data_IF_203823367224
#
_entry.id   IF_203823367224
#
_cell.length_a   1.000
_cell.length_b   1.000
_cell.length_c   1.000
_cell.angle_alpha   90.00
_cell.angle_beta   90.00
_cell.angle_gamma   90.00
#
_symmetry.space_group_name_H-M   'P 1'
#
loop_
_entity.id
_entity.type
_entity.pdbx_description
1 polymer ?
#
# COMPACT_ATOMS: atom_id res chain seq x y z
N UNK A 1 -5.51 18.56 -13.34
CA UNK A 1 -4.92 17.73 -13.58
C UNK A 1 -3.84 17.38 -12.05
N UNK A 2 -4.47 16.73 -11.65
CA UNK A 2 -3.03 16.21 -10.11
C UNK A 2 -1.75 16.50 -10.94
N UNK A 3 -0.74 16.64 -10.00
CA UNK A 3 0.36 16.13 -9.69
C UNK A 3 1.22 14.84 -9.53
N UNK A 4 1.81 14.83 -9.90
CA UNK A 4 2.76 13.54 -9.53
C UNK A 4 2.95 13.52 -7.91
N UNK A 5 3.37 14.53 -7.03
CA UNK A 5 3.82 14.76 -6.20
C UNK A 5 2.35 14.81 -5.09
N UNK A 6 1.05 15.19 -5.53
CA UNK A 6 -0.57 15.12 -5.12
C UNK A 6 -0.85 13.77 -4.89
N UNK A 7 -0.44 13.14 -5.79
CA UNK A 7 -0.93 11.64 -5.92
C UNK A 7 0.08 10.66 -4.41
N UNK A 8 1.33 11.03 -4.61
CA UNK A 8 2.03 9.98 -3.81
C UNK A 8 1.59 10.60 -1.81
N UNK A 9 1.02 11.86 -2.10
CA UNK A 9 0.61 12.28 -0.87
C UNK A 9 -0.26 11.75 -0.72
N UNK A 10 -1.17 11.87 -0.96
CA UNK A 10 -2.80 11.62 -0.67
C UNK A 10 -2.70 9.59 -0.76
N UNK A 11 -1.66 8.64 -1.56
CA UNK A 11 -1.50 7.52 -1.68
C UNK A 11 -0.90 7.02 0.25
N UNK A 12 -0.07 8.05 0.54
CA UNK A 12 0.85 8.54 1.92
C UNK A 12 -0.47 7.97 2.96
N UNK A 13 -0.85 9.22 2.67
CA UNK A 13 -2.50 9.11 4.03
C UNK A 13 -3.81 7.95 3.88
N UNK A 14 -3.85 7.77 2.52
CA UNK A 14 -4.61 6.81 2.39
C UNK A 14 -3.91 5.26 3.03
N UNK A 15 -3.19 5.16 2.91
CA UNK A 15 -1.88 4.01 3.49
C UNK A 15 -1.77 3.84 4.90
N UNK A 16 -1.64 5.04 5.43
CA UNK A 16 -1.67 5.33 6.65
C UNK A 16 -3.23 5.14 7.55
N UNK A 17 -3.93 5.39 6.79
CA UNK A 17 -5.14 5.33 7.94
C UNK A 17 -5.90 3.46 7.14
N UNK A 18 -5.27 2.94 6.12
CA UNK A 18 -5.13 1.71 6.27
C UNK A 18 -4.30 0.81 7.06
N UNK A 19 -3.17 1.72 7.93
CA UNK A 19 -2.42 0.69 8.82
C UNK A 19 -3.28 1.19 10.24
N UNK A 20 -3.68 2.08 10.64
CA UNK A 20 -4.07 2.17 11.74
C UNK A 20 -5.38 1.23 12.28
N UNK A 21 -5.73 0.83 10.71
CA UNK A 21 -7.55 -0.55 11.02
C UNK A 21 -6.33 -1.42 10.57
N UNK A 22 -5.18 -1.91 10.19
CA UNK A 22 -4.79 -3.10 9.89
C UNK A 22 -4.95 -4.60 10.84
N UNK A 23 -6.29 -5.16 10.80
CA UNK A 23 -6.21 -6.01 11.81
C UNK A 23 -6.29 -7.63 10.92
N UNK A 24 -5.72 -8.20 11.65
CA UNK A 24 -5.29 -9.62 11.02
C UNK A 24 -6.32 -10.53 11.41
N UNK A 25 -7.23 -11.50 10.68
CA UNK A 25 -8.21 -11.69 11.05
C UNK A 25 -7.37 -13.54 11.58
N UNK A 26 -7.85 -13.77 12.79
CA UNK A 26 -7.79 -15.31 12.90
C UNK A 26 -8.97 -15.71 12.49
N UNK A 27 -9.23 -16.87 11.96
CA UNK A 27 -10.04 -17.75 11.35
C UNK A 27 -10.73 -18.34 12.73
N UNK A 28 -9.76 -18.55 13.69
CA UNK A 28 -10.02 -19.74 15.12
C UNK A 28 -9.91 -18.84 16.47
N UNK A 29 -10.66 -19.02 17.68
CA UNK A 29 -10.45 -18.44 18.84
C UNK A 29 -11.72 -17.95 19.65
N UNK A 30 -11.51 -18.07 21.41
CA UNK A 30 -12.77 -17.46 22.00
C UNK A 30 -13.18 -16.66 22.13
N UNK A 31 -12.57 -15.13 21.55
CA UNK A 31 -12.73 -13.62 21.50
C UNK A 31 -13.23 -13.70 19.93
N UNK A 32 -14.36 -13.24 20.03
CA UNK A 32 -15.64 -13.34 18.95
C UNK A 32 -15.81 -11.51 19.03
N UNK A 33 -14.61 -10.84 18.87
CA UNK A 33 -14.67 -8.88 18.78
C UNK A 33 -14.25 -8.48 17.66
N UNK A 34 -15.20 -8.26 17.23
CA UNK A 34 -14.78 -7.44 15.61
C UNK A 34 -14.59 -6.03 16.04
N UNK A 35 -13.56 -6.07 16.05
CA UNK A 35 -12.45 -4.44 16.04
C UNK A 35 -12.41 -4.20 14.87
N UNK A 36 -13.11 -3.20 13.83
CA UNK A 36 -13.10 -3.08 12.95
C UNK A 36 -11.96 -2.48 11.87
N UNK A 37 -11.61 -3.69 11.25
CA UNK A 37 -10.49 -4.17 10.37
C UNK A 37 -10.81 -3.45 8.56
N UNK A 38 -9.99 -2.65 8.45
CA UNK A 38 -10.07 -2.69 7.04
C UNK A 38 -10.33 -3.67 6.25
N UNK A 39 -11.23 -4.49 5.48
CA UNK A 39 -11.36 -4.77 5.17
C UNK A 39 -10.31 -5.15 3.44
N UNK A 40 -10.28 -6.73 3.24
CA UNK A 40 -9.23 -7.40 2.08
C UNK A 40 -9.81 -6.12 0.91
N UNK A 41 -10.70 -5.75 1.04
CA UNK A 41 -11.12 -5.18 -0.19
C UNK A 41 -10.50 -3.70 -0.36
N UNK A 42 -10.25 -2.94 1.12
CA UNK A 42 -9.22 -1.61 1.14
C UNK A 42 -8.08 -2.11 0.99
N UNK A 43 -7.43 -2.39 1.37
CA UNK A 43 -6.06 -3.35 1.16
C UNK A 43 -5.54 -3.35 -0.83
N UNK A 44 -7.14 -3.88 -1.48
CA UNK A 44 -6.74 -4.39 -2.70
C UNK A 44 -6.94 -3.64 -3.68
N UNK A 45 -7.84 -2.38 -3.23
CA UNK A 45 -8.27 -0.96 -3.96
C UNK A 45 -6.45 -0.40 -3.35
N UNK A 46 -6.23 -0.08 -2.62
CA UNK A 46 -4.87 0.46 -1.97
C UNK A 46 -3.59 0.15 -3.07
N UNK A 47 -3.74 -1.06 -3.24
CA UNK A 47 -2.46 -2.10 -3.77
C UNK A 47 -2.62 -1.68 -5.12
N UNK A 48 -3.72 -1.43 -5.75
CA UNK A 48 -3.97 -1.78 -7.39
C UNK A 48 -3.83 -0.24 -7.72
N UNK A 49 -3.99 0.79 -7.01
CA UNK A 49 -3.62 2.09 -7.03
C UNK A 49 -2.16 2.17 -7.34
N UNK A 50 -1.60 1.81 -5.93
CA UNK A 50 -0.26 1.87 -6.51
C UNK A 50 0.58 0.80 -7.42
N UNK A 51 -0.10 0.09 -8.17
CA UNK A 51 0.07 -0.64 -8.94
C UNK A 51 0.39 0.35 -10.35
N UNK A 52 -1.13 0.98 -10.58
CA UNK A 52 -1.13 2.01 -11.95
C UNK A 52 -0.32 3.17 -11.51
N UNK A 53 0.24 3.55 -10.03
CA UNK A 53 1.12 4.44 -9.83
C UNK A 53 2.35 3.87 -10.72
N UNK A 54 3.15 3.23 -10.31
CA UNK A 54 4.54 2.56 -10.34
C UNK A 54 4.22 1.94 -12.23
N UNK A 55 3.40 1.88 -12.62
CA UNK A 55 3.21 1.58 -14.05
C UNK A 55 3.25 2.64 -15.07
N UNK A 56 3.13 3.64 -14.07
CA UNK A 56 3.24 5.32 -15.11
C UNK A 56 4.59 5.34 -14.52
N UNK A 57 5.26 4.72 -13.72
CA UNK A 57 6.73 5.29 -13.70
C UNK A 57 7.13 4.41 -14.79
N UNK A 58 8.27 5.25 -15.35
CA UNK A 58 8.69 4.95 -16.64
C UNK A 58 9.60 3.88 -16.80
N UNK A 59 9.64 2.52 -17.94
CA UNK A 59 10.19 1.17 -17.81
C UNK A 59 11.77 1.42 -17.78
N UNK A 60 12.34 2.36 -17.00
CA UNK A 60 13.78 2.14 -16.52
C UNK A 60 14.02 2.13 -15.24
N UNK A 61 12.56 2.13 -14.27
CA UNK A 61 12.40 1.67 -12.94
C UNK A 61 11.91 1.01 -12.95
N UNK A 62 12.37 -0.34 -13.59
CA UNK A 62 12.18 -1.88 -12.95
C UNK A 62 12.89 -2.10 -11.86
N UNK A 63 14.09 -1.26 -11.54
CA UNK A 63 15.13 -1.34 -10.53
C UNK A 63 14.15 -1.01 -9.11
N UNK A 64 13.93 -0.01 -9.18
CA UNK A 64 12.57 0.61 -7.73
C UNK A 64 12.21 -0.33 -6.99
N UNK A 65 12.96 0.02 -5.54
CA UNK A 65 12.20 -0.79 -4.80
C UNK A 65 10.81 -1.08 -4.35
N UNK A 66 10.05 0.17 -4.50
CA UNK A 66 8.57 0.35 -4.52
C UNK A 66 7.72 -0.22 -5.65
N UNK A 67 8.35 -0.03 -6.82
CA UNK A 67 7.86 -1.02 -8.04
C UNK A 67 8.31 -2.69 -8.05
N UNK A 68 9.76 -3.13 -7.43
CA UNK A 68 9.15 -4.18 -7.42
C UNK A 68 8.58 -4.94 -6.37
N UNK A 69 8.09 -4.19 -4.80
CA UNK A 69 7.94 -4.80 -3.71
C UNK A 69 6.23 -4.22 -4.18
N UNK A 70 5.87 -3.65 -4.77
CA UNK A 70 4.10 -3.54 -5.41
C UNK A 70 4.14 -5.15 -6.27
N UNK A 71 4.40 -4.84 -7.29
CA UNK A 71 4.49 -5.85 -8.55
C UNK A 71 4.35 -7.09 -7.84
N UNK A 72 4.87 -7.57 -6.67
CA UNK A 72 4.74 -8.77 -6.19
C UNK A 72 3.28 -9.39 -5.15
N UNK A 73 2.31 -7.99 -5.37
CA UNK A 73 1.27 -8.24 -4.45
C UNK A 73 0.00 -8.14 -5.81
N UNK A 74 0.47 -8.23 -6.89
CA UNK A 74 -0.55 -8.37 -8.14
C UNK A 74 -1.13 -9.46 -8.25
N UNK A 75 -2.37 -9.23 -7.59
CA UNK A 75 -3.15 -10.78 -7.63
C UNK A 75 -2.79 -11.74 -6.01
N UNK A 76 -1.89 -11.16 -5.43
CA UNK A 76 -1.49 -12.10 -4.40
C UNK A 76 -1.44 -10.90 -2.89
N UNK A 77 -2.72 -9.99 -3.06
CA UNK A 77 -3.11 -9.23 -1.93
C UNK A 77 -3.30 -10.12 -0.66
N UNK A 78 -4.08 -10.78 -0.43
CA UNK A 78 -4.22 -12.08 0.89
C UNK A 78 -2.68 -12.38 1.71
N UNK A 79 -1.80 -12.15 0.62
CA UNK A 79 -0.11 -12.11 1.25
C UNK A 79 0.56 -11.28 1.50
N UNK A 80 -0.14 -9.88 1.86
CA UNK A 80 0.51 -9.40 2.11
C UNK A 80 0.25 -8.83 3.81
N UNK A 81 1.24 -9.36 4.45
CA UNK A 81 1.20 -8.85 6.02
C UNK A 81 1.64 -7.62 6.26
N UNK A 82 1.56 -7.04 7.88
CA UNK A 82 1.46 -6.01 7.98
C UNK A 82 3.21 -4.98 8.35
N UNK A 83 4.28 -6.01 8.14
CA UNK A 83 5.46 -5.75 8.21
C UNK A 83 5.72 -5.43 6.68
N UNK A 84 5.06 -6.42 5.50
CA UNK A 84 5.28 -6.16 4.33
C UNK A 84 4.67 -4.63 3.79
N UNK A 85 3.56 -4.43 4.72
CA UNK A 85 2.68 -3.40 4.21
C UNK A 85 3.20 -1.60 4.88
N UNK A 86 3.69 -1.94 6.27
CA UNK A 86 4.89 -1.15 6.80
C UNK A 86 5.69 -0.35 5.82
N UNK A 87 6.35 -1.79 5.13
CA UNK A 87 7.47 -1.71 3.99
C UNK A 87 6.91 -0.83 3.03
N UNK A 88 5.97 -0.96 2.44
CA UNK A 88 5.06 -0.56 0.97
C UNK A 88 5.08 1.37 2.03
N UNK A 89 4.26 1.56 2.80
CA UNK A 89 4.16 2.78 3.23
C UNK A 89 5.98 3.35 3.58
N UNK A 90 6.63 2.90 3.89
CA UNK A 90 7.79 3.50 4.13
C UNK A 90 8.33 3.72 2.45
N UNK A 91 8.64 3.14 1.36
CA UNK A 91 9.30 3.16 0.46
C UNK A 91 8.25 4.49 -0.42
N UNK A 92 7.01 4.21 -0.08
CA UNK A 92 5.96 5.41 -0.73
C UNK A 92 6.02 6.95 -0.02
N UNK A 93 6.63 6.84 1.06
CA UNK A 93 7.09 8.07 1.95
C UNK A 93 8.39 8.53 1.48
N UNK A 94 9.29 8.06 1.37
CA UNK A 94 10.56 8.41 0.53
C UNK A 94 10.58 8.67 -0.41
N UNK A 95 9.44 8.27 -1.75
CA UNK A 95 9.25 8.87 -2.46
C UNK A 95 8.22 10.00 -2.61
N UNK A 96 7.36 10.23 -2.40
CA UNK A 96 6.44 11.43 -1.69
C UNK A 96 7.30 12.70 -1.33
N UNK A 97 8.93 12.53 -0.44
CA UNK A 97 9.31 13.26 0.29
C UNK A 97 10.17 13.67 -0.94
N UNK A 98 10.85 13.10 -1.96
CA UNK A 98 11.51 13.09 -3.20
C UNK A 98 10.84 14.18 -4.25
N UNK A 99 9.56 14.15 -4.47
CA UNK A 99 8.60 14.39 -5.55
C UNK A 99 8.09 16.06 -4.82
N UNK A 100 8.17 16.20 -3.39
CA UNK A 100 8.28 17.28 -2.69
C UNK A 100 8.90 18.48 -3.21
N UNK A 101 10.22 17.84 -3.47
CA UNK A 101 11.26 18.82 -3.27
C UNK A 101 11.62 19.57 -4.96
#
# INVERSE_FOLDING_TARGET
MMTMASLYKELTEEGNKLLETFTIQYPYGLYKESFYSNTYDGLTKFVNKLLILVADMEPMKKEDPLYKLVRTYRGRIGNLDLVEFKKLLSLLEERALEKSR
#
